data_IF_722900100033
#
_entry.id   IF_722900100033
#
_cell.length_a   1.000
_cell.length_b   1.000
_cell.length_c   1.000
_cell.angle_alpha   90.00
_cell.angle_beta   90.00
_cell.angle_gamma   90.00
#
_symmetry.space_group_name_H-M   'P 1'
#
loop_
_entity.id
_entity.type
_entity.pdbx_description
1 polymer ?
#
# COMPACT_ATOMS: atom_id res chain seq x y z
N UNK A 1 -0.74 10.45 25.21
CA UNK A 1 0.36 11.48 25.77
C UNK A 1 1.71 11.83 24.65
N UNK A 2 2.62 10.54 24.45
CA UNK A 2 3.73 11.41 23.33
C UNK A 2 2.86 11.73 22.09
N UNK A 3 1.82 11.16 21.52
CA UNK A 3 1.20 12.03 19.94
C UNK A 3 0.91 13.51 20.55
N UNK A 4 0.25 13.97 21.50
CA UNK A 4 -0.04 14.89 21.91
C UNK A 4 1.34 15.92 22.00
N UNK A 5 1.95 15.29 22.99
CA UNK A 5 3.43 15.97 23.66
C UNK A 5 4.14 16.72 22.13
N UNK A 6 4.36 15.49 21.19
CA UNK A 6 5.12 15.70 19.93
C UNK A 6 4.24 16.15 19.16
N UNK A 7 3.27 16.61 19.15
CA UNK A 7 2.40 17.13 18.14
C UNK A 7 2.08 16.32 16.54
N UNK A 8 2.38 15.14 16.98
CA UNK A 8 2.34 14.31 15.55
C UNK A 8 0.71 14.11 15.58
N UNK A 9 0.48 14.27 13.63
CA UNK A 9 -0.40 14.00 13.29
C UNK A 9 -1.57 13.07 13.41
N UNK A 10 -2.58 12.78 14.14
CA UNK A 10 -3.34 11.23 13.91
C UNK A 10 -4.23 11.12 13.30
N UNK A 11 -4.83 12.53 13.14
CA UNK A 11 -6.27 12.55 12.49
C UNK A 11 -5.64 13.14 10.96
N UNK A 12 -6.51 12.50 10.05
CA UNK A 12 -6.59 12.65 8.44
C UNK A 12 -8.16 13.70 8.27
N UNK A 13 -7.24 14.50 7.59
CA UNK A 13 -8.37 15.73 6.91
C UNK A 13 -9.03 14.99 6.15
N UNK A 14 -11.00 15.73 6.02
CA UNK A 14 -12.05 15.07 5.87
C UNK A 14 -11.84 14.94 4.20
N UNK A 15 -10.98 15.62 3.35
CA UNK A 15 -10.56 15.67 1.90
C UNK A 15 -9.58 14.49 1.71
N UNK A 16 -8.39 13.99 2.71
CA UNK A 16 -7.61 12.51 2.21
C UNK A 16 -8.54 11.64 2.46
N UNK A 17 -9.60 11.40 3.60
CA UNK A 17 -10.74 10.08 3.86
C UNK A 17 -11.60 10.09 2.71
N UNK A 18 -12.00 11.00 2.28
CA UNK A 18 -13.20 11.05 0.61
C UNK A 18 -12.19 10.98 -1.02
N UNK A 19 -11.15 10.71 -0.72
CA UNK A 19 -9.60 10.60 -1.92
C UNK A 19 -9.58 9.42 -1.37
N UNK A 20 -9.45 8.55 -0.36
CA UNK A 20 -9.11 6.93 0.25
C UNK A 20 -10.23 6.51 -0.30
N UNK A 21 -11.87 6.72 -0.01
CA UNK A 21 -13.03 6.30 -0.53
C UNK A 21 -13.26 5.80 -2.00
N UNK A 22 -12.77 6.54 -2.29
CA UNK A 22 -13.21 6.55 -3.79
C UNK A 22 -12.23 5.50 -4.62
N UNK A 23 -11.17 4.96 -4.18
CA UNK A 23 -10.11 3.97 -4.39
C UNK A 23 -11.17 2.47 -4.59
N UNK A 24 -11.27 2.04 -5.60
CA UNK A 24 -11.48 0.32 -5.37
C UNK A 24 -10.83 -0.57 -4.91
N UNK A 25 -11.10 -1.90 -4.40
CA UNK A 25 -10.47 -3.01 -3.87
C UNK A 25 -9.40 -3.73 -4.78
N UNK A 26 -9.68 -3.74 -6.22
CA UNK A 26 -9.07 -4.14 -7.23
C UNK A 26 -8.55 -3.52 -8.18
N UNK A 27 -6.90 -3.16 -8.15
CA UNK A 27 -6.42 -2.73 -9.95
C UNK A 27 -7.36 -2.81 -10.90
N UNK A 28 -7.91 -1.61 -11.22
CA UNK A 28 -8.56 -1.49 -12.79
C UNK A 28 -7.65 -2.20 -13.72
N UNK A 29 -8.40 -2.54 -14.43
CA UNK A 29 -7.98 -2.98 -16.03
C UNK A 29 -6.82 -1.83 -17.17
N UNK A 30 -7.78 -0.92 -16.60
CA UNK A 30 -7.23 0.37 -17.34
C UNK A 30 -5.47 0.69 -16.85
N UNK A 31 -5.89 0.66 -15.29
CA UNK A 31 -4.29 1.24 -14.72
C UNK A 31 -3.35 0.01 -14.91
N UNK A 32 -3.52 -1.62 -15.66
CA UNK A 32 -2.12 -2.26 -16.04
C UNK A 32 -1.30 -2.22 -17.14
N UNK A 33 -2.33 -0.99 -18.32
CA UNK A 33 -1.44 -0.71 -19.72
C UNK A 33 -0.60 -0.18 -19.42
N UNK A 34 0.07 -0.78 -20.29
CA UNK A 34 1.85 -0.19 -20.60
C UNK A 34 2.73 -0.47 -19.89
N UNK A 35 2.02 -1.37 -18.25
CA UNK A 35 3.06 -1.93 -17.52
C UNK A 35 3.36 -3.13 -18.13
N UNK A 36 5.14 -3.58 -17.41
CA UNK A 36 5.60 -4.81 -17.97
C UNK A 36 4.56 -5.98 -16.71
N UNK A 37 4.01 -7.19 -17.70
CA UNK A 37 3.86 -7.90 -16.67
C UNK A 37 4.87 -9.15 -15.81
N UNK A 38 4.94 -9.26 -14.93
CA UNK A 38 5.24 -9.91 -14.04
C UNK A 38 4.80 -10.82 -13.14
N UNK A 39 3.40 -11.21 -13.41
CA UNK A 39 2.82 -12.36 -12.56
C UNK A 39 3.00 -13.63 -12.53
N UNK A 40 4.15 -14.00 -13.52
CA UNK A 40 4.21 -15.39 -13.74
C UNK A 40 5.68 -15.64 -13.09
N UNK A 41 6.35 -14.52 -12.57
CA UNK A 41 7.38 -14.40 -11.75
C UNK A 41 7.16 -14.72 -10.51
N UNK A 42 7.86 -15.93 -9.58
CA UNK A 42 7.59 -16.42 -8.19
C UNK A 42 7.95 -15.22 -6.87
N UNK A 43 7.49 -14.34 -7.32
CA UNK A 43 8.13 -13.02 -6.06
C UNK A 43 7.38 -13.22 -5.04
N UNK A 44 8.20 -13.21 -3.79
CA UNK A 44 7.39 -13.40 -2.39
C UNK A 44 7.96 -12.23 -1.37
N UNK A 45 7.51 -11.72 -0.55
CA UNK A 45 7.57 -11.01 0.49
C UNK A 45 7.98 -11.85 1.99
N UNK A 46 8.70 -10.74 2.35
CA UNK A 46 9.27 -11.15 4.05
C UNK A 46 9.36 -9.93 5.05
N UNK A 47 7.66 -10.40 5.84
CA UNK A 47 7.70 -9.69 6.64
C UNK A 47 7.69 -10.17 8.42
N UNK A 48 7.53 -9.03 9.23
CA UNK A 48 6.83 -9.49 10.20
C UNK A 48 5.49 -10.02 10.63
N UNK A 49 5.61 -10.66 11.61
CA UNK A 49 3.75 -11.75 12.24
C UNK A 49 2.86 -10.58 11.75
N UNK A 50 2.92 -9.52 12.36
CA UNK A 50 2.17 -8.28 12.88
C UNK A 50 1.95 -6.99 11.35
N UNK A 51 2.84 -7.20 10.16
CA UNK A 51 3.14 -6.58 9.25
C UNK A 51 1.76 -6.44 8.50
N UNK A 52 1.34 -5.87 7.70
CA UNK A 52 -0.43 -5.55 7.01
C UNK A 52 -0.20 -4.92 5.79
N UNK A 53 0.98 -4.29 5.21
CA UNK A 53 1.57 -3.39 4.59
C UNK A 53 2.54 -3.54 3.87
N UNK A 54 2.51 -4.47 3.19
CA UNK A 54 3.79 -5.12 1.94
C UNK A 54 4.23 -4.59 0.88
N UNK A 55 4.96 -3.87 1.03
CA UNK A 55 5.80 -2.42 0.09
C UNK A 55 6.69 -3.11 -0.90
N UNK A 56 7.28 -4.75 -0.72
CA UNK A 56 8.31 -4.66 -1.51
C UNK A 56 8.34 -6.39 -2.01
N UNK A 57 8.83 -7.29 -2.80
CA UNK A 57 8.80 -8.65 -2.92
C UNK A 57 10.01 -8.77 -3.78
N UNK A 58 10.92 -9.96 -3.66
CA UNK A 58 11.71 -10.56 -4.38
C UNK A 58 11.72 -11.78 -5.06
N UNK A 59 13.10 -11.98 -5.92
CA UNK A 59 12.74 -12.83 -6.78
C UNK A 59 14.28 -13.46 -6.88
N UNK A 60 14.76 -14.09 -7.30
CA UNK A 60 16.39 -14.19 -7.71
C UNK A 60 16.39 -16.08 -8.22
N UNK A 61 17.63 -15.72 -9.27
CA UNK A 61 17.69 -17.20 -10.60
C UNK A 61 18.99 -17.34 -10.08
#
# INVERSE_FOLDING_TARGET
IALNSHGIPHEWPEAVETEAAALGQQVAESDEQGRRDLRELPLVTIDGEDARDFDDAVFCE
#
